data_IF_486537939897
#
_entry.id   IF_486537939897
#
_cell.length_a   1.000
_cell.length_b   1.000
_cell.length_c   1.000
_cell.angle_alpha   90.00
_cell.angle_beta   90.00
_cell.angle_gamma   90.00
#
_symmetry.space_group_name_H-M   'P 1'
#
loop_
_entity.id
_entity.type
_entity.pdbx_description
1 polymer ?
#
# COMPACT_ATOMS: atom_id res chain seq x y z
N UNK A 1 -16.23 25.13 24.66
CA UNK A 1 -16.87 26.01 26.12
C UNK A 1 -15.94 25.77 27.45
N UNK A 2 -15.64 24.79 27.99
CA UNK A 2 -15.35 24.56 29.27
C UNK A 2 -13.89 25.12 29.19
N UNK A 3 -12.98 25.49 28.84
CA UNK A 3 -11.92 26.15 28.65
C UNK A 3 -12.26 27.84 28.79
N UNK A 4 -13.04 28.45 28.23
CA UNK A 4 -13.25 29.35 28.92
C UNK A 4 -13.98 29.67 30.15
N UNK A 5 -14.33 28.59 31.15
CA UNK A 5 -15.28 28.57 32.20
C UNK A 5 -13.75 28.46 33.14
N UNK A 6 -12.68 27.72 32.83
CA UNK A 6 -12.04 27.33 33.68
C UNK A 6 -10.52 28.63 34.01
N UNK A 7 -10.49 29.37 32.68
CA UNK A 7 -9.93 30.75 32.47
C UNK A 7 -10.45 31.76 33.13
N UNK A 8 -11.58 32.19 33.34
CA UNK A 8 -12.57 32.93 34.18
C UNK A 8 -12.98 32.56 35.72
N UNK A 9 -12.67 31.30 36.23
CA UNK A 9 -12.43 30.65 37.69
C UNK A 9 -11.24 31.17 38.12
N UNK A 10 -10.17 30.67 37.02
CA UNK A 10 -9.17 31.21 37.52
C UNK A 10 -8.50 32.19 37.76
N UNK A 11 -8.99 33.42 37.11
CA UNK A 11 -9.17 34.79 37.38
C UNK A 11 -9.40 34.78 38.03
N UNK A 12 -10.86 35.01 38.63
CA UNK A 12 -11.58 35.08 39.77
C UNK A 12 -10.86 34.66 40.90
N UNK A 13 -10.39 33.47 41.21
CA UNK A 13 -9.60 33.03 42.16
C UNK A 13 -8.26 33.62 42.54
N UNK A 14 -7.76 34.13 41.58
CA UNK A 14 -6.67 35.04 41.65
C UNK A 14 -6.44 36.30 41.50
N UNK A 15 -7.92 36.75 41.51
CA UNK A 15 -8.24 38.59 41.65
C UNK A 15 -9.36 38.77 43.11
N UNK A 16 -10.04 37.34 43.74
CA UNK A 16 -10.56 37.79 44.82
C UNK A 16 -10.54 37.16 45.65
N UNK A 17 -9.34 35.95 45.78
CA UNK A 17 -9.12 35.38 46.66
C UNK A 17 -10.17 34.18 47.03
N UNK A 18 -11.05 33.77 46.01
CA UNK A 18 -12.18 32.59 45.75
C UNK A 18 -11.47 31.04 45.33
N UNK A 19 -12.21 30.08 46.71
CA UNK A 19 -12.10 28.73 46.25
C UNK A 19 -11.87 28.05 45.07
N UNK A 20 -10.16 27.51 44.78
CA UNK A 20 -10.32 26.95 43.46
C UNK A 20 -11.58 26.05 42.88
N UNK A 21 -12.26 26.71 41.97
CA UNK A 21 -13.54 25.86 41.43
C UNK A 21 -13.24 24.76 40.91
N UNK A 22 -13.69 23.26 41.33
CA UNK A 22 -14.28 22.10 40.42
C UNK A 22 -15.06 21.97 40.07
N UNK A 23 -14.93 21.29 38.97
CA UNK A 23 -16.33 21.42 37.72
C UNK A 23 -17.02 20.25 38.82
N UNK A 24 -18.14 19.74 38.72
CA UNK A 24 -19.25 18.81 39.18
C UNK A 24 -19.02 17.38 37.96
N UNK A 25 -19.09 18.25 36.57
CA UNK A 25 -19.11 18.04 35.02
C UNK A 25 -18.23 17.97 33.93
N UNK A 26 -16.91 17.13 33.93
CA UNK A 26 -16.04 17.22 33.28
C UNK A 26 -16.82 16.39 32.08
N UNK A 27 -16.75 17.25 31.02
CA UNK A 27 -17.02 16.85 29.50
C UNK A 27 -15.79 16.05 28.96
N UNK A 28 -15.18 14.78 28.98
CA UNK A 28 -14.33 14.54 28.32
C UNK A 28 -14.43 14.82 26.77
N UNK A 29 -13.71 15.87 25.78
CA UNK A 29 -13.82 16.27 24.95
C UNK A 29 -13.44 14.77 23.83
N UNK A 30 -14.35 13.89 23.32
CA UNK A 30 -14.87 13.00 22.42
C UNK A 30 -14.42 13.91 21.31
N UNK A 31 -13.83 14.80 21.19
CA UNK A 31 -12.99 15.66 20.43
C UNK A 31 -11.65 15.04 20.36
N UNK A 32 -11.62 13.25 19.39
CA UNK A 32 -10.39 12.73 19.54
C UNK A 32 -9.35 14.03 18.97
N UNK A 33 -8.19 14.29 20.12
CA UNK A 33 -7.22 13.92 19.72
C UNK A 33 -6.57 12.88 19.01
N UNK A 34 -6.37 12.97 18.14
CA UNK A 34 -6.21 11.66 16.84
C UNK A 34 -5.59 10.67 17.81
N UNK A 35 -6.10 9.72 18.52
CA UNK A 35 -5.96 8.64 18.88
C UNK A 35 -4.66 7.95 18.58
N UNK A 36 -3.37 8.47 19.50
CA UNK A 36 -1.92 7.99 18.41
C UNK A 36 -2.18 6.60 17.79
N UNK A 37 -2.26 7.17 16.48
CA UNK A 37 -2.60 6.34 15.20
C UNK A 37 -1.82 4.81 15.30
N UNK A 38 -2.41 3.69 15.63
CA UNK A 38 -1.74 2.52 16.03
C UNK A 38 -1.03 1.90 14.62
N UNK A 39 0.45 2.82 14.34
CA UNK A 39 1.15 2.65 13.68
C UNK A 39 1.26 0.95 13.75
N UNK A 40 1.78 0.53 12.18
CA UNK A 40 2.05 -0.95 11.71
C UNK A 40 3.04 -0.85 12.35
N UNK A 41 3.73 -2.01 13.16
CA UNK A 41 5.30 -2.09 14.24
C UNK A 41 6.17 -2.74 13.29
N UNK A 42 7.02 -2.45 13.67
CA UNK A 42 8.05 -3.46 12.06
C UNK A 42 7.87 -4.83 12.27
N UNK A 43 7.55 -5.65 13.17
CA UNK A 43 7.09 -7.06 13.20
C UNK A 43 5.69 -7.11 12.20
N UNK A 44 4.71 -6.33 12.50
CA UNK A 44 3.61 -6.23 11.42
C UNK A 44 4.12 -5.85 10.35
N UNK A 45 4.35 -4.93 9.83
CA UNK A 45 5.15 -4.28 8.72
C UNK A 45 5.73 -5.40 7.77
N UNK A 46 6.70 -6.54 8.55
CA UNK A 46 7.41 -8.03 8.03
C UNK A 46 5.90 -9.10 7.53
N UNK A 47 5.07 -9.22 8.94
CA UNK A 47 4.12 -9.96 8.55
C UNK A 47 3.36 -9.67 7.08
N UNK A 48 2.75 -8.36 6.86
CA UNK A 48 2.36 -8.11 5.71
C UNK A 48 3.02 -8.14 4.86
N UNK A 49 4.15 -8.05 4.97
CA UNK A 49 5.23 -8.20 3.38
C UNK A 49 4.85 -9.87 3.34
N UNK A 50 5.24 -10.62 4.04
CA UNK A 50 4.67 -12.11 3.67
C UNK A 50 3.74 -12.70 3.52
N UNK A 51 2.58 -12.29 4.28
CA UNK A 51 1.26 -11.92 3.61
C UNK A 51 0.78 -11.49 2.03
N UNK A 52 1.73 -10.73 1.14
CA UNK A 52 1.50 -10.19 0.47
C UNK A 52 2.20 -10.97 -1.13
N UNK A 53 3.12 -12.04 -0.40
CA UNK A 53 3.78 -13.16 -1.26
C UNK A 53 2.79 -14.36 -1.38
N UNK A 54 2.19 -14.91 -0.28
CA UNK A 54 0.95 -15.43 -0.33
C UNK A 54 -0.48 -15.16 -1.28
N UNK A 55 -1.02 -14.27 -0.93
CA UNK A 55 -1.89 -13.40 -1.53
C UNK A 55 -1.67 -13.71 -3.02
N UNK A 56 -0.51 -13.43 -3.40
CA UNK A 56 -0.33 -13.31 -4.96
C UNK A 56 -0.55 -14.90 -5.90
N UNK A 57 -0.90 -15.76 -4.92
CA UNK A 57 -1.57 -16.63 -6.20
C UNK A 57 -2.13 -16.51 -7.52
N UNK A 58 -1.47 -16.64 -8.02
CA UNK A 58 -1.53 -16.84 -9.61
C UNK A 58 -3.41 -16.95 -10.33
N UNK A 59 -4.07 -16.19 -11.17
CA UNK A 59 -5.06 -15.75 -11.62
C UNK A 59 -5.60 -17.28 -12.50
N UNK A 60 -6.82 -17.88 -12.09
CA UNK A 60 -6.71 -19.71 -12.69
C UNK A 60 -6.49 -19.35 -14.17
N UNK A 61 -5.76 -20.33 -14.28
CA UNK A 61 -5.64 -21.00 -15.50
C UNK A 61 -6.79 -21.04 -17.00
N UNK A 62 -7.66 -20.96 -16.73
CA UNK A 62 -8.89 -20.97 -17.03
C UNK A 62 -9.18 -19.74 -17.60
N UNK A 63 -9.12 -18.74 -16.95
CA UNK A 63 -9.57 -16.91 -16.95
C UNK A 63 -8.77 -16.38 -18.09
N UNK A 64 -8.12 -16.85 -18.43
CA UNK A 64 -7.18 -16.97 -19.90
C UNK A 64 -7.47 -17.24 -21.18
N UNK A 65 -7.21 -16.19 -22.21
CA UNK A 65 -7.53 -16.57 -23.95
C UNK A 65 -6.35 -17.16 -24.10
N UNK A 66 -6.34 -18.43 -25.13
CA UNK A 66 -4.88 -18.79 -25.23
C UNK A 66 -3.97 -18.63 -25.49
N UNK A 67 -3.80 -16.79 -26.52
CA UNK A 67 -3.29 -15.99 -26.66
C UNK A 67 -2.51 -15.17 -25.38
N UNK A 68 -3.04 -15.37 -24.08
CA UNK A 68 -2.48 -14.72 -23.19
C UNK A 68 -1.89 -16.20 -22.35
N UNK A 69 -2.32 -17.22 -22.39
CA UNK A 69 -1.32 -17.97 -22.18
C UNK A 69 -0.24 -18.32 -22.49
N UNK A 70 0.21 -18.33 -23.82
CA UNK A 70 0.90 -18.67 -24.41
C UNK A 70 2.11 -17.47 -24.57
N UNK A 71 1.50 -15.82 -24.21
CA UNK A 71 2.44 -14.97 -23.91
C UNK A 71 2.97 -15.35 -22.10
N UNK A 72 2.31 -15.62 -21.59
CA UNK A 72 2.40 -15.84 -20.30
C UNK A 72 3.47 -16.91 -19.79
N UNK A 73 3.09 -17.98 -20.78
CA UNK A 73 4.36 -19.29 -20.71
C UNK A 73 5.27 -19.09 -21.13
N UNK A 74 5.74 -18.09 -22.21
CA UNK A 74 6.77 -17.51 -22.60
C UNK A 74 7.46 -16.82 -21.27
N UNK A 75 6.65 -15.39 -20.20
CA UNK A 75 7.10 -15.34 -19.01
C UNK A 75 7.89 -16.33 -18.56
N UNK A 76 6.77 -17.31 -17.99
CA UNK A 76 7.34 -18.29 -17.26
C UNK A 76 8.82 -19.49 -17.50
N UNK A 77 8.79 -19.84 -18.70
CA UNK A 77 10.21 -20.06 -19.57
C UNK A 77 11.32 -19.24 -19.58
N UNK A 78 11.22 -18.00 -19.55
CA UNK A 78 12.15 -17.60 -19.43
C UNK A 78 12.80 -17.33 -17.77
N UNK A 79 11.91 -17.05 -16.85
CA UNK A 79 11.48 -17.04 -15.31
C UNK A 79 12.58 -18.08 -15.10
N UNK A 80 12.09 -19.35 -15.90
CA UNK A 80 12.83 -20.56 -15.16
C UNK A 80 13.95 -20.84 -15.81
N UNK A 81 14.13 -20.23 -16.64
CA UNK A 81 15.53 -20.52 -17.52
C UNK A 81 14.81 -21.97 -18.46
N UNK A 82 13.55 -22.43 -18.52
CA UNK A 82 13.82 -23.65 -19.30
C UNK A 82 12.74 -23.19 -20.70
N UNK A 83 12.81 -23.94 -21.58
CA UNK A 83 12.10 -24.28 -22.92
C UNK A 83 10.46 -23.95 -22.69
N UNK A 84 9.65 -23.17 -23.73
CA UNK A 84 8.68 -22.54 -23.46
C UNK A 84 7.88 -23.97 -23.43
N UNK A 85 8.06 -25.05 -24.16
CA UNK A 85 7.27 -26.38 -24.65
C UNK A 85 7.82 -27.02 -23.21
N UNK A 86 8.38 -27.12 -22.42
CA UNK A 86 9.00 -27.48 -21.07
C UNK A 86 7.88 -26.96 -19.69
N UNK A 87 7.08 -26.04 -19.75
CA UNK A 87 6.53 -24.68 -18.77
C UNK A 87 5.35 -25.74 -18.75
N UNK A 88 5.31 -26.67 -17.83
CA UNK A 88 4.21 -27.50 -17.22
C UNK A 88 3.18 -26.81 -16.23
N UNK A 89 2.22 -27.41 -15.54
CA UNK A 89 1.59 -26.73 -14.55
C UNK A 89 2.08 -26.48 -13.37
N UNK A 90 2.85 -27.34 -12.57
CA UNK A 90 3.66 -26.89 -11.41
C UNK A 90 4.62 -25.79 -11.69
N UNK A 91 5.10 -25.40 -12.49
CA UNK A 91 5.86 -23.82 -12.82
C UNK A 91 4.78 -22.79 -12.73
N UNK A 92 3.48 -22.89 -12.84
CA UNK A 92 2.43 -21.69 -12.82
C UNK A 92 2.25 -21.80 -11.08
N UNK A 93 1.75 -23.17 -10.24
CA UNK A 93 1.84 -23.31 -9.58
C UNK A 93 3.07 -22.68 -8.19
N UNK A 94 4.22 -23.04 -8.71
CA UNK A 94 5.27 -22.19 -8.04
C UNK A 94 5.93 -20.88 -7.69
N UNK A 95 4.78 -20.51 -8.95
CA UNK A 95 5.57 -18.77 -9.86
C UNK A 95 4.47 -17.93 -9.26
N UNK A 96 4.82 -17.27 -7.66
CA UNK A 96 4.10 -16.52 -7.23
C UNK A 96 4.06 -14.63 -8.24
N UNK A 97 3.07 -14.32 -7.81
CA UNK A 97 2.85 -13.35 -8.57
C UNK A 97 3.45 -11.78 -8.05
N UNK A 98 4.10 -10.85 -8.62
CA UNK A 98 4.72 -10.20 -7.92
C UNK A 98 3.80 -8.61 -7.81
N UNK A 99 2.82 -8.56 -8.60
CA UNK A 99 1.66 -7.29 -8.48
C UNK A 99 1.69 -6.71 -6.92
N UNK A 100 1.33 -7.92 -6.18
CA UNK A 100 0.74 -7.18 -4.53
C UNK A 100 2.19 -6.85 -3.72
N UNK A 101 3.09 -8.10 -4.05
CA UNK A 101 4.03 -7.86 -3.15
C UNK A 101 4.83 -6.60 -4.00
N UNK A 102 5.17 -6.15 -4.77
CA UNK A 102 5.56 -5.14 -5.53
C UNK A 102 5.08 -3.67 -4.58
N UNK A 103 3.34 -3.93 -5.01
CA UNK A 103 2.74 -2.45 -4.90
C UNK A 103 3.07 -2.18 -2.96
N UNK A 104 3.26 -3.60 -2.11
CA UNK A 104 2.65 -3.54 -0.58
C UNK A 104 4.17 -3.01 -0.12
N UNK A 105 5.22 -3.40 -0.38
CA UNK A 105 6.42 -2.57 -0.25
C UNK A 105 7.20 -1.54 -0.88
N UNK A 106 6.81 -1.47 -1.60
CA UNK A 106 6.67 0.14 -2.28
C UNK A 106 6.20 1.10 -1.22
N UNK A 107 4.84 0.89 -1.04
CA UNK A 107 3.95 1.97 -0.04
C UNK A 107 4.29 2.17 1.03
N UNK A 108 4.63 0.55 1.67
CA UNK A 108 5.29 0.85 2.99
C UNK A 108 6.46 1.35 3.59
N UNK A 109 7.38 1.07 2.30
CA UNK A 109 8.98 1.64 2.40
C UNK A 109 8.78 3.23 2.04
N UNK A 110 8.01 3.60 1.00
CA UNK A 110 8.47 5.14 0.60
C UNK A 110 7.52 5.92 1.48
N UNK A 111 5.81 4.77 1.67
CA UNK A 111 5.25 6.05 2.18
C UNK A 111 4.39 6.80 1.13
N UNK A 112 4.01 5.98 0.04
CA UNK A 112 2.77 6.35 -1.00
C UNK A 112 1.81 6.85 -0.27
N UNK A 113 1.31 7.72 -0.83
CA UNK A 113 -0.53 8.06 -0.36
C UNK A 113 -1.41 6.99 -1.54
N UNK A 114 -2.57 6.88 -0.70
CA UNK A 114 -3.16 6.43 -2.08
C UNK A 114 -3.49 6.90 -2.82
N UNK A 115 -3.31 8.07 -3.57
CA UNK A 115 -3.83 8.78 -4.52
C UNK A 115 -1.97 8.68 -5.78
N UNK A 116 -1.09 8.93 -4.93
CA UNK A 116 -0.09 8.16 -5.37
C UNK A 116 0.44 7.36 -5.92
N UNK A 117 0.04 6.17 -5.18
CA UNK A 117 -0.68 4.73 -5.98
C UNK A 117 -1.30 4.39 -6.81
N UNK A 118 -2.36 5.41 -6.63
CA UNK A 118 -3.61 5.52 -7.75
C UNK A 118 -2.90 5.94 -8.91
N UNK A 119 -2.01 6.74 -9.19
CA UNK A 119 -1.34 7.68 -10.23
C UNK A 119 -0.25 7.04 -10.67
N UNK A 120 0.63 6.15 -10.27
CA UNK A 120 2.10 5.46 -10.30
C UNK A 120 1.63 4.78 -11.43
N UNK A 121 3.04 5.04 -12.42
CA UNK A 121 3.18 4.73 -13.78
C UNK A 121 4.51 4.06 -13.94
N UNK A 122 4.81 3.06 -14.60
CA UNK A 122 6.16 2.30 -14.91
C UNK A 122 7.24 3.16 -15.17
N UNK A 123 6.95 4.44 -15.87
CA UNK A 123 8.44 5.28 -15.62
C UNK A 123 8.77 6.46 -14.65
N UNK A 124 7.34 5.85 -13.66
CA UNK A 124 8.37 6.58 -12.18
C UNK A 124 9.78 5.77 -12.28
N UNK A 125 9.53 3.99 -11.93
CA UNK A 125 10.40 3.62 -11.88
C UNK A 125 11.53 3.26 -12.10
N UNK A 126 12.42 3.29 -11.69
CA UNK A 126 14.21 3.08 -11.67
C UNK A 126 14.74 2.36 -10.83
N UNK A 127 14.69 1.17 -11.06
CA UNK A 127 15.22 -0.33 -10.57
C UNK A 127 17.14 -0.17 -10.54
N UNK A 128 17.77 0.51 -11.74
CA UNK A 128 19.22 0.41 -11.79
C UNK A 128 19.10 1.56 -10.44
N UNK A 129 18.46 2.60 -10.56
CA UNK A 129 18.85 4.09 -9.47
C UNK A 129 18.13 3.41 -8.14
N UNK A 130 17.30 2.55 -7.98
CA UNK A 130 17.14 2.33 -6.76
C UNK A 130 16.02 3.74 -6.57
N UNK A 131 15.15 4.35 -7.11
CA UNK A 131 14.49 5.23 -7.06
C UNK A 131 12.83 4.93 -7.73
N UNK A 132 11.93 5.75 -7.34
CA UNK A 132 10.82 6.31 -8.21
C UNK A 132 10.82 7.62 -7.87
N UNK A 133 10.37 8.25 -9.63
CA UNK A 133 10.93 9.65 -9.93
C UNK A 133 9.13 9.75 -10.30
N UNK A 134 8.81 10.80 -8.73
CA UNK A 134 7.51 11.20 -9.06
C UNK A 134 7.45 12.83 -9.54
N UNK A 135 6.46 12.52 -10.59
CA UNK A 135 7.08 14.18 -11.07
C UNK A 135 6.24 14.99 -10.50
N UNK A 136 5.97 16.62 -10.61
CA UNK A 136 4.85 17.07 -9.94
C UNK A 136 4.23 17.50 -9.94
N UNK A 137 2.97 17.08 -10.88
CA UNK A 137 1.90 17.17 -11.54
C UNK A 137 0.96 15.84 -11.08
N UNK A 138 2.08 15.05 -10.60
CA UNK A 138 1.57 13.67 -9.55
C UNK A 138 1.32 13.54 -8.39
N UNK A 139 2.57 14.38 -8.12
CA UNK A 139 2.25 14.87 -5.93
C UNK A 139 0.78 15.04 -5.55
N UNK A 140 0.52 14.01 -4.72
CA UNK A 140 -0.46 14.91 -3.64
C UNK A 140 -0.53 15.95 -3.12
N UNK A 141 0.37 17.11 -2.80
CA UNK A 141 0.71 17.96 -2.30
C UNK A 141 1.54 18.68 -3.22
N UNK A 142 1.07 19.52 -4.17
CA UNK A 142 1.65 20.07 -5.46
C UNK A 142 2.77 21.16 -4.97
N UNK A 143 3.44 20.98 -4.42
CA UNK A 143 5.10 21.66 -4.17
C UNK A 143 6.00 21.47 -4.97
N UNK A 144 6.27 20.26 -5.17
CA UNK A 144 7.61 19.58 -5.42
C UNK A 144 7.67 17.95 -5.77
N UNK A 145 8.34 17.93 -7.32
CA UNK A 145 8.72 16.89 -7.65
C UNK A 145 9.73 16.06 -6.39
N UNK A 146 9.24 14.66 -6.34
CA UNK A 146 10.34 14.29 -5.35
C UNK A 146 10.73 12.75 -5.53
N UNK A 147 11.80 12.19 -4.96
CA UNK A 147 12.16 10.94 -5.60
C UNK A 147 12.67 10.19 -4.21
N UNK A 148 11.45 9.26 -4.17
CA UNK A 148 12.27 8.44 -2.64
C UNK A 148 12.93 7.67 -3.24
N UNK A 149 14.15 7.18 -2.31
CA UNK A 149 15.08 6.24 -2.38
C UNK A 149 14.12 5.02 -2.08
N UNK A 150 14.74 3.96 -3.01
CA UNK A 150 13.94 2.75 -2.19
C UNK A 150 15.34 1.58 -2.15
N UNK A 151 14.89 0.64 -1.11
CA UNK A 151 16.32 -0.72 -0.84
C UNK A 151 15.65 -1.30 -1.87
N UNK A 152 17.30 -2.24 -2.34
CA UNK A 152 17.34 -2.91 -3.71
C UNK A 152 16.63 -4.03 -3.43
N UNK A 153 15.92 -3.95 -2.07
CA UNK A 153 15.05 -5.68 -2.27
C UNK A 153 13.89 -4.91 -3.24
N UNK A 154 13.26 -4.05 -2.62
CA UNK A 154 11.84 -3.01 -3.70
C UNK A 154 12.28 -2.85 -5.00
N UNK A 155 13.44 -2.48 -4.85
CA UNK A 155 13.97 -2.34 -6.98
C UNK A 155 13.67 -3.89 -7.56
N UNK A 156 14.45 -5.02 -6.83
CA UNK A 156 14.28 -5.96 -7.37
C UNK A 156 12.54 -6.86 -7.53
N UNK A 157 11.58 -6.14 -6.28
CA UNK A 157 10.49 -6.65 -6.42
C UNK A 157 9.55 -5.88 -7.83
N UNK A 158 9.58 -5.02 -7.55
CA UNK A 158 9.59 -3.88 -8.80
C UNK A 158 10.42 -4.32 -10.66
N UNK A 159 11.10 -4.97 -10.65
CA UNK A 159 11.67 -5.45 -11.77
C UNK A 159 11.29 -6.80 -12.10
N UNK A 160 11.15 -7.41 -10.92
CA UNK A 160 10.61 -8.99 -11.04
C UNK A 160 8.69 -8.46 -11.86
N UNK A 161 8.06 -7.87 -11.06
CA UNK A 161 6.52 -7.00 -11.83
C UNK A 161 6.62 -6.31 -12.68
N UNK A 162 8.11 -5.75 -12.91
CA UNK A 162 8.13 -5.22 -14.64
C UNK A 162 7.53 -6.64 -15.56
N UNK A 163 8.57 -7.05 -15.48
CA UNK A 163 8.87 -8.40 -16.76
C UNK A 163 7.40 -8.98 -16.57
N UNK A 164 6.53 -9.86 -15.23
CA UNK A 164 5.87 -10.31 -15.51
C UNK A 164 4.21 -9.49 -15.99
N UNK A 165 4.41 -8.04 -16.26
CA UNK A 165 3.68 -7.64 -16.12
C UNK A 165 3.14 -7.46 -17.88
N UNK A 166 4.52 -7.29 -18.41
CA UNK A 166 4.48 -7.55 -19.93
C UNK A 166 3.80 -8.54 -20.62
N UNK A 167 3.29 -9.50 -20.08
CA UNK A 167 2.96 -10.77 -20.68
C UNK A 167 1.53 -10.53 -20.39
N UNK A 168 0.54 -9.56 -19.54
CA UNK A 168 -0.42 -9.06 -18.72
C UNK A 168 -1.75 -8.47 -19.91
N UNK A 169 -2.08 -8.98 -20.68
CA UNK A 169 -2.81 -8.39 -21.70
C UNK A 169 -3.62 -7.02 -21.27
N UNK A 170 -3.96 -7.09 -19.74
CA UNK A 170 -4.80 -5.78 -19.45
C UNK A 170 -4.27 -4.54 -18.99
N UNK A 171 -2.61 -4.62 -19.58
CA UNK A 171 -1.42 -3.46 -19.08
C UNK A 171 -0.97 -3.16 -20.87
N UNK A 172 -1.58 -3.61 -22.05
CA UNK A 172 -0.92 -3.43 -23.31
C UNK A 172 -0.89 -1.71 -23.39
N UNK A 173 -2.16 -1.18 -23.07
CA UNK A 173 -2.90 -0.34 -23.19
C UNK A 173 -2.56 0.81 -22.25
N UNK A 174 -2.13 0.46 -20.96
CA UNK A 174 -1.91 1.38 -19.81
C UNK A 174 -0.28 1.58 -19.44
N UNK A 175 0.21 2.66 -19.08
CA UNK A 175 1.57 2.91 -18.02
C UNK A 175 1.08 2.73 -16.60
N UNK A 176 -0.29 2.62 -16.02
CA UNK A 176 -0.30 2.53 -14.91
C UNK A 176 0.48 1.47 -14.30
N UNK A 177 0.93 1.57 -13.42
CA UNK A 177 2.07 0.39 -12.52
C UNK A 177 1.29 -0.44 -12.01
N UNK A 178 0.15 -0.31 -11.18
CA UNK A 178 -1.10 -1.49 -10.71
C UNK A 178 -1.96 -1.08 -10.74
N UNK A 179 -2.74 -2.24 -11.85
CA UNK A 179 -4.19 -2.16 -11.83
C UNK A 179 -4.71 -3.39 -11.25
N UNK A 180 -6.54 -3.34 -10.69
CA UNK A 180 -7.13 -4.03 -10.18
C UNK A 180 -6.94 -5.47 -10.95
N UNK A 181 -7.88 -6.11 -10.97
CA UNK A 181 -8.11 -7.54 -11.38
C UNK A 181 -9.20 -6.55 -12.68
N UNK A 182 -9.96 -5.89 -11.73
CA UNK A 182 -10.93 -5.49 -13.17
C UNK A 182 -10.45 -4.19 -14.40
N UNK A 183 -8.94 -4.42 -14.55
CA UNK A 183 -8.58 -2.99 -14.91
C UNK A 183 -8.04 -1.83 -14.64
N UNK A 184 -8.97 -1.16 -13.17
CA UNK A 184 -8.54 0.07 -12.92
C UNK A 184 -7.54 0.13 -11.91
N UNK A 185 -7.08 1.40 -11.51
CA UNK A 185 -6.50 1.77 -10.84
C UNK A 185 -6.67 1.46 -9.23
N UNK A 186 -5.48 1.55 -8.72
CA UNK A 186 -5.95 1.10 -7.20
C UNK A 186 -5.93 2.55 -6.67
N UNK A 187 -7.66 2.60 -5.68
CA UNK A 187 -8.20 3.75 -5.43
C UNK A 187 -8.15 3.61 -3.80
N UNK A 188 -8.31 4.36 -2.88
CA UNK A 188 -8.61 4.27 -1.37
C UNK A 188 -8.83 3.00 -1.12
N UNK A 189 -10.20 2.85 -1.40
CA UNK A 189 -11.39 2.27 -1.45
C UNK A 189 -10.19 0.27 -1.69
N UNK A 190 -10.25 0.26 -2.36
CA UNK A 190 -9.36 -0.89 -2.78
C UNK A 190 -8.02 -0.98 -2.44
N UNK A 191 -7.81 -0.26 -2.12
CA UNK A 191 -6.20 0.28 -0.91
C UNK A 191 -6.78 -0.60 0.11
N UNK A 192 -7.79 -0.01 0.75
CA UNK A 192 -8.36 -0.52 2.37
C UNK A 192 -8.14 -2.10 2.13
N UNK A 193 -9.21 -2.02 1.34
CA UNK A 193 -9.59 -3.74 0.80
C UNK A 193 -8.30 -5.05 0.95
N UNK A 194 -7.63 -4.60 0.04
CA UNK A 194 -6.16 -5.22 0.14
C UNK A 194 -5.52 -5.45 1.56
N UNK A 195 -5.15 -3.92 2.04
CA UNK A 195 -5.21 -3.90 3.30
C UNK A 195 -5.71 -4.94 4.42
N UNK A 196 -6.97 -4.98 4.45
CA UNK A 196 -7.56 -5.71 5.92
C UNK A 196 -7.38 -7.16 5.17
N UNK A 197 -7.22 -7.76 3.94
CA UNK A 197 -6.66 -8.93 3.59
C UNK A 197 -5.52 -8.92 4.11
N UNK A 198 -4.78 -8.49 3.82
CA UNK A 198 -3.35 -8.83 4.11
C UNK A 198 -3.20 -9.18 5.66
N UNK A 199 -3.53 -8.08 6.27
CA UNK A 199 -3.89 -7.89 8.07
C UNK A 199 -4.33 -9.52 8.52
N UNK A 200 -5.67 -9.83 7.66
CA UNK A 200 -6.33 -11.17 7.77
C UNK A 200 -5.37 -12.60 8.11
N UNK A 201 -4.79 -12.51 7.02
CA UNK A 201 -3.38 -13.77 6.06
C UNK A 201 -1.96 -13.60 7.36
N UNK A 202 -1.89 -12.14 7.82
CA UNK A 202 -1.17 -11.92 8.54
C UNK A 202 -1.41 -12.43 10.19
N UNK A 203 -2.70 -12.42 10.45
CA UNK A 203 -3.41 -12.73 12.14
C UNK A 203 -3.48 -11.32 12.85
N UNK A 204 -2.88 -10.21 11.82
CA UNK A 204 -2.95 -9.00 12.50
C UNK A 204 -4.27 -8.48 13.12
N UNK A 205 -4.84 -8.20 14.09
CA UNK A 205 -6.25 -7.58 14.68
C UNK A 205 -6.23 -6.06 13.86
N UNK A 206 -7.15 -5.84 13.38
CA UNK A 206 -7.71 -4.81 12.68
C UNK A 206 -8.98 -3.71 13.07
N UNK A 207 -9.44 -4.75 14.59
CA UNK A 207 -10.86 -4.09 14.99
C UNK A 207 -10.84 -2.86 15.89
N UNK A 208 -9.60 -2.35 16.35
CA UNK A 208 -9.57 -1.32 17.11
C UNK A 208 -8.48 0.00 16.11
N UNK A 209 -8.33 -0.82 15.06
CA UNK A 209 -7.85 0.66 13.92
C UNK A 209 -8.64 0.85 12.83
N UNK A 210 -8.25 1.98 12.45
CA UNK A 210 -8.44 2.61 11.41
C UNK A 210 -7.20 1.99 10.23
N UNK A 211 -7.03 1.91 9.37
CA UNK A 211 -6.14 0.72 8.98
C UNK A 211 -6.14 1.71 7.22
N UNK A 212 -6.23 2.66 6.99
CA UNK A 212 -6.37 4.28 6.13
C UNK A 212 -7.70 5.55 6.26
#
# INVERSE_FOLDING_TARGET
MQKALHTLYRWREHRHDESAWKPELTFTASGGEASDGDYLTKQERRDIREASLEYGTIPNYNSYTPAERDRYKAYLASRFTIPKDAVGLEHRERANGWKIPSLVATSLDTGLRPIEVERAVVNWVDTNACVLRIAREQSSKGNDAWAPVISARIAELLERWLAQREAIEAYDSTDTLWITTKGNPYTSRSLSYLMNQLCEIAGIDTANRQVT
#
